data_IF_983773275708
#
_entry.id   IF_983773275708
#
_cell.length_a   1.000
_cell.length_b   1.000
_cell.length_c   1.000
_cell.angle_alpha   90.00
_cell.angle_beta   90.00
_cell.angle_gamma   90.00
#
_symmetry.space_group_name_H-M   'P 1'
#
loop_
_entity.id
_entity.type
_entity.pdbx_description
1 polymer ?
#
# COMPACT_ATOMS: atom_id res chain seq x y z
N UNK A 1 27.17 -22.67 -16.51
CA UNK A 1 25.68 -21.88 -17.01
C UNK A 1 24.81 -22.61 -16.50
N UNK A 2 23.55 -22.20 -15.87
CA UNK A 2 22.85 -22.68 -15.45
C UNK A 2 21.57 -21.69 -16.67
N UNK A 3 20.53 -22.61 -17.12
CA UNK A 3 19.32 -22.04 -17.50
C UNK A 3 18.34 -20.82 -16.59
N UNK A 4 18.27 -19.94 -16.39
CA UNK A 4 17.37 -19.14 -16.26
C UNK A 4 15.70 -19.67 -16.49
N UNK A 5 15.34 -20.85 -15.40
CA UNK A 5 14.28 -21.06 -15.23
C UNK A 5 12.97 -20.04 -14.98
N UNK A 6 11.76 -19.56 -16.23
CA UNK A 6 11.48 -18.33 -16.01
C UNK A 6 10.18 -19.01 -15.71
N UNK A 7 9.79 -19.36 -14.17
CA UNK A 7 8.53 -19.62 -13.97
C UNK A 7 7.52 -18.55 -14.45
N UNK A 8 6.10 -18.40 -14.39
CA UNK A 8 5.60 -17.59 -14.61
C UNK A 8 4.93 -17.34 -13.53
N UNK A 9 5.85 -16.47 -12.66
CA UNK A 9 5.02 -16.09 -11.83
C UNK A 9 4.09 -15.20 -12.10
N UNK A 10 2.74 -15.34 -11.56
CA UNK A 10 1.05 -14.69 -11.83
C UNK A 10 2.01 -13.19 -11.19
N UNK A 11 2.25 -12.37 -11.93
CA UNK A 11 2.21 -11.31 -12.16
C UNK A 11 0.73 -10.36 -11.12
N UNK A 12 1.38 -10.01 -9.87
CA UNK A 12 0.28 -9.61 -8.96
C UNK A 12 -0.37 -8.59 -8.95
N UNK A 13 -0.03 -8.23 -9.98
CA UNK A 13 -1.10 -7.34 -10.93
C UNK A 13 -2.49 -7.59 -11.18
N UNK A 14 -2.60 -8.33 -11.63
CA UNK A 14 -4.20 -9.26 -12.24
C UNK A 14 -4.94 -10.05 -10.69
N UNK A 15 -4.23 -10.52 -9.73
CA UNK A 15 -4.74 -10.78 -8.89
C UNK A 15 -5.50 -9.30 -7.62
N UNK A 16 -5.36 -8.13 -7.63
CA UNK A 16 -5.23 -7.04 -6.94
C UNK A 16 -6.57 -6.50 -7.72
N UNK A 17 -7.33 -6.82 -8.75
CA UNK A 17 -8.09 -5.71 -9.63
C UNK A 17 -9.46 -5.87 -8.39
N UNK A 18 -9.56 -7.09 -7.54
CA UNK A 18 -10.58 -7.04 -6.77
C UNK A 18 -10.02 -6.39 -5.36
N UNK A 19 -8.50 -5.84 -5.30
CA UNK A 19 -8.38 -5.38 -3.94
C UNK A 19 -9.18 -4.11 -3.41
N UNK A 20 -9.61 -3.43 -2.35
CA UNK A 20 -10.42 -2.54 -2.47
C UNK A 20 -9.53 -1.49 -1.96
N UNK A 21 -8.69 -0.36 -2.81
CA UNK A 21 -7.89 0.25 -3.00
C UNK A 21 -7.53 0.99 -1.72
N UNK A 22 -6.39 0.38 -0.90
CA UNK A 22 -5.80 0.92 0.40
C UNK A 22 -5.42 2.40 0.32
N UNK A 23 -5.61 3.40 1.24
CA UNK A 23 -4.60 5.03 0.87
C UNK A 23 -3.52 3.87 2.54
N UNK A 24 -2.05 4.12 1.76
CA UNK A 24 -1.21 3.76 2.69
C UNK A 24 -0.68 5.21 3.71
N UNK A 25 -0.85 5.37 5.13
CA UNK A 25 0.04 6.29 5.61
C UNK A 25 1.81 5.70 5.75
N UNK A 26 2.46 6.90 5.35
CA UNK A 26 3.88 6.90 4.79
C UNK A 26 4.60 7.09 5.76
N UNK A 27 4.55 7.68 6.87
CA UNK A 27 4.47 7.53 8.45
C UNK A 27 4.76 6.43 9.44
N UNK A 28 3.70 5.76 9.39
CA UNK A 28 3.54 4.56 10.23
C UNK A 28 3.63 3.52 9.52
N UNK A 29 3.08 3.19 7.80
CA UNK A 29 2.45 2.28 7.47
C UNK A 29 0.83 1.92 7.44
N UNK A 30 0.29 2.76 7.90
CA UNK A 30 -1.15 2.22 8.24
C UNK A 30 -2.00 2.16 7.04
N UNK A 31 -2.47 1.40 6.93
CA UNK A 31 -3.92 1.48 5.67
C UNK A 31 -5.02 1.60 6.11
N UNK A 32 -6.15 2.74 5.23
CA UNK A 32 -6.91 3.32 5.56
C UNK A 32 -7.62 3.09 4.02
N UNK A 33 -8.93 3.44 4.23
CA UNK A 33 -10.32 2.91 3.14
C UNK A 33 -10.33 3.93 2.46
N UNK A 34 -10.03 5.12 2.96
CA UNK A 34 -10.62 6.72 2.03
C UNK A 34 -9.23 7.81 2.18
N UNK A 35 -9.25 8.55 1.12
CA UNK A 35 -8.22 9.06 1.20
C UNK A 35 -8.64 10.47 2.64
N UNK A 36 -9.67 11.00 2.69
CA UNK A 36 -10.21 11.47 3.53
C UNK A 36 -9.44 11.03 5.26
N UNK A 37 -9.86 9.70 5.80
CA UNK A 37 -9.29 9.55 6.62
C UNK A 37 -8.27 9.15 6.87
N UNK A 38 -6.76 8.96 5.75
CA UNK A 38 -5.78 9.27 5.51
C UNK A 38 -5.02 10.76 5.98
N UNK A 39 -6.00 11.63 5.35
CA UNK A 39 -5.74 13.08 5.54
C UNK A 39 -5.70 13.51 6.93
N UNK A 40 -6.97 13.18 7.13
CA UNK A 40 -7.10 13.58 9.15
C UNK A 40 -5.89 12.23 10.04
N UNK A 41 -6.02 11.39 9.81
CA UNK A 41 -4.75 10.60 10.07
C UNK A 41 -3.33 11.35 9.71
N UNK A 42 -3.29 11.32 8.59
CA UNK A 42 -1.48 12.73 8.98
C UNK A 42 -1.37 13.72 10.13
N UNK A 43 -2.76 14.52 9.51
CA UNK A 43 -2.76 15.74 10.52
C UNK A 43 -1.91 15.39 12.03
N UNK A 44 -2.77 13.63 12.42
CA UNK A 44 -2.39 13.56 14.00
C UNK A 44 -0.74 13.30 14.09
N UNK A 45 -0.35 13.10 13.16
CA UNK A 45 0.77 12.87 13.37
C UNK A 45 1.41 13.83 13.34
N UNK A 46 1.38 15.44 12.51
CA UNK A 46 1.61 16.42 12.07
C UNK A 46 1.88 16.96 13.97
N UNK A 47 0.13 17.02 14.46
CA UNK A 47 -0.06 17.75 15.91
C UNK A 47 1.29 16.88 16.94
N UNK A 48 1.12 15.74 16.48
CA UNK A 48 1.73 14.72 17.96
C UNK A 48 3.45 15.34 17.58
N UNK A 49 3.97 15.59 16.23
CA UNK A 49 5.50 15.90 16.41
C UNK A 49 5.71 17.19 16.73
N UNK A 50 4.90 18.26 17.22
CA UNK A 50 4.84 19.81 17.57
C UNK A 50 4.86 19.80 18.70
#
# INVERSE_FOLDING_TARGET
>A
PLPAQVSPQPHLGELLADAPSQFQCLECGALLLTPGQLLEHQELHLKLLG
#
